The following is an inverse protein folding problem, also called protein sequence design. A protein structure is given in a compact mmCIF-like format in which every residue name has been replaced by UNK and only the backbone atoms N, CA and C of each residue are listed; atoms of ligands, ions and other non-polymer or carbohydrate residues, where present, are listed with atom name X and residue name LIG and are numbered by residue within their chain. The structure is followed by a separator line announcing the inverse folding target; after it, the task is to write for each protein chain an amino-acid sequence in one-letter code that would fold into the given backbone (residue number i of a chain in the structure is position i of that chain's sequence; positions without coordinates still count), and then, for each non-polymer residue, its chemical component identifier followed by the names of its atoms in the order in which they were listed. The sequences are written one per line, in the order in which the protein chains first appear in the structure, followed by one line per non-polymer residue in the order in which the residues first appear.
data_IF_537560948743
#
_entry.id   IF_537560948743
#
_cell.length_a   1.000
_cell.length_b   1.000
_cell.length_c   1.000
_cell.angle_alpha   90.00
_cell.angle_beta   90.00
_cell.angle_gamma   90.00
#
_symmetry.space_group_name_H-M   'P 1'
#
loop_
_entity.id
_entity.type
_entity.pdbx_description
1 polymer ?
#
# COMPACT_ATOMS: atom_id res chain seq x y z
N UNK A 1 6.68 -12.93 -7.22
CA UNK A 1 6.37 -11.49 -7.30
C UNK A 1 6.46 -11.25 -8.74
N UNK A 2 5.67 -10.10 -8.88
CA UNK A 2 5.60 -9.76 -10.42
C UNK A 2 7.00 -8.25 -10.38
N UNK A 3 8.20 -8.62 -11.31
CA UNK A 3 9.36 -7.99 -11.34
C UNK A 3 8.94 -7.08 -12.20
N UNK A 4 9.22 -5.81 -11.65
CA UNK A 4 8.46 -4.88 -12.51
C UNK A 4 9.63 -4.42 -12.82
N UNK A 5 10.10 -4.04 -14.57
CA UNK A 5 11.88 -4.09 -15.36
C UNK A 5 11.52 -2.45 -15.07
N UNK A 6 13.00 -2.23 -14.96
CA UNK A 6 13.29 -0.82 -15.33
C UNK A 6 12.42 0.21 -15.94
N UNK A 7 12.19 -0.40 -16.84
CA UNK A 7 10.69 0.16 -18.36
C UNK A 7 9.49 0.48 -17.41
N UNK A 8 9.15 -0.52 -17.22
CA UNK A 8 7.95 -0.27 -16.30
C UNK A 8 7.76 0.58 -14.95
N UNK A 9 9.27 0.69 -13.88
CA UNK A 9 9.25 1.55 -13.17
C UNK A 9 9.25 3.06 -13.68
N UNK A 10 10.02 3.51 -14.74
CA UNK A 10 10.18 4.62 -15.08
C UNK A 10 8.50 4.83 -15.77
N UNK A 11 8.72 4.55 -17.33
CA UNK A 11 7.75 4.94 -17.76
C UNK A 11 5.88 4.69 -17.25
N UNK A 12 5.97 3.73 -16.23
CA UNK A 12 4.55 3.20 -15.57
C UNK A 12 3.71 2.30 -16.86
N UNK A 13 4.30 2.06 -17.83
CA UNK A 13 3.73 0.97 -18.50
C UNK A 13 3.90 -0.32 -18.43
N UNK A 14 3.02 -1.09 -17.92
CA UNK A 14 3.01 -2.46 -17.39
C UNK A 14 2.87 -3.37 -18.56
N UNK A 15 3.16 -4.34 -18.42
CA UNK A 15 2.78 -5.54 -19.67
C UNK A 15 1.98 -6.62 -19.16
N UNK A 16 1.36 -6.57 -17.74
CA UNK A 16 0.76 -7.54 -17.24
C UNK A 16 -0.56 -6.72 -16.52
N UNK A 17 -1.34 -7.17 -16.71
CA UNK A 17 -2.55 -6.56 -16.00
C UNK A 17 -3.15 -7.03 -14.74
N UNK A 18 -3.69 -6.34 -13.61
CA UNK A 18 -4.06 -7.05 -12.63
C UNK A 18 -4.59 -8.58 -12.14
N UNK A 19 -5.31 -8.48 -13.21
CA UNK A 19 -5.52 -10.15 -12.77
C UNK A 19 -4.28 -11.23 -13.35
N UNK A 20 -3.58 -10.87 -14.23
CA UNK A 20 -2.48 -11.88 -14.58
C UNK A 20 -1.51 -11.41 -13.47
N UNK A 21 -1.10 -10.65 -12.84
CA UNK A 21 -0.59 -10.94 -11.10
C UNK A 21 -1.67 -11.18 -10.51
N UNK A 22 -2.83 -11.45 -10.14
CA UNK A 22 -3.76 -11.49 -9.06
C UNK A 22 -3.44 -13.15 -9.14
N UNK A 23 -3.68 -13.52 -10.48
CA UNK A 23 -3.48 -14.97 -10.97
C UNK A 23 -2.49 -15.56 -10.15
N UNK A 24 -0.87 -15.32 -10.77
CA UNK A 24 0.56 -15.67 -10.17
C UNK A 24 0.42 -15.64 -8.90
N UNK A 25 0.01 -14.74 -8.32
CA UNK A 25 0.06 -14.77 -6.63
C UNK A 25 -0.64 -15.74 -6.14
N UNK A 26 -2.29 -16.16 -6.22
CA UNK A 26 -2.99 -16.69 -6.10
C UNK A 26 -2.02 -18.51 -6.40
N UNK A 27 -1.64 -18.48 -7.68
CA UNK A 27 -0.40 -19.41 -7.45
C UNK A 27 0.54 -19.79 -6.97
N UNK A 28 1.60 -19.08 -6.41
CA UNK A 28 2.62 -18.88 -5.77
C UNK A 28 1.99 -19.29 -4.23
N UNK A 29 1.08 -18.50 -4.05
CA UNK A 29 0.25 -18.75 -1.98
C UNK A 29 0.01 -20.70 -2.03
N UNK A 30 -0.63 -20.70 -3.51
CA UNK A 30 -1.38 -22.02 -3.22
C UNK A 30 -0.45 -22.99 -3.16
N UNK A 31 0.98 -23.11 -3.86
CA UNK A 31 1.92 -24.03 -3.59
C UNK A 31 2.34 -24.11 -2.29
N UNK A 32 2.22 -23.37 -1.60
CA UNK A 32 3.08 -23.17 -0.26
C UNK A 32 1.69 -23.30 0.92
N UNK A 33 0.35 -23.30 0.49
CA UNK A 33 -0.70 -22.73 1.82
C UNK A 33 -0.77 -24.04 2.53
N UNK A 34 -0.50 -25.14 2.67
CA UNK A 34 -0.53 -26.18 3.33
C UNK A 34 0.23 -26.37 4.27
N UNK A 35 1.32 -25.48 4.14
CA UNK A 35 2.47 -25.55 4.65
C UNK A 35 2.92 -24.31 5.89
N UNK A 36 1.30 -23.43 5.73
CA UNK A 36 0.84 -22.28 6.72
C UNK A 36 0.02 -23.07 7.64
N UNK A 37 0.57 -22.84 8.95
CA UNK A 37 -0.04 -22.98 10.35
C UNK A 37 -1.46 -22.75 10.13
N UNK A 38 -2.44 -23.47 10.27
CA UNK A 38 -3.88 -22.89 11.02
C UNK A 38 -3.80 -21.43 11.57
N UNK A 39 -2.85 -21.72 12.33
CA UNK A 39 -2.90 -20.05 13.19
C UNK A 39 -2.37 -18.69 12.83
N UNK A 40 -1.87 -18.90 11.59
CA UNK A 40 -1.63 -17.94 10.93
C UNK A 40 -2.67 -17.80 10.06
N UNK A 41 -2.14 -15.87 9.53
CA UNK A 41 -3.13 -15.21 9.05
C UNK A 41 -2.39 -14.78 8.11
N UNK A 42 -2.38 -14.77 6.57
CA UNK A 42 -2.12 -14.58 5.40
C UNK A 42 -2.54 -13.23 5.02
N UNK A 43 -1.71 -12.18 5.17
CA UNK A 43 -2.18 -10.76 4.47
C UNK A 43 -1.80 -10.59 3.47
N UNK A 44 -2.28 -9.90 2.26
CA UNK A 44 -1.85 -9.66 1.18
C UNK A 44 -1.89 -8.20 1.23
N UNK A 45 -1.15 -7.26 0.67
CA UNK A 45 -0.89 -6.26 0.20
C UNK A 45 -1.31 -5.66 -1.13
N UNK A 46 -1.77 -4.54 -0.91
CA UNK A 46 -1.88 -2.89 -2.18
C UNK A 46 -0.77 -3.40 -2.10
N UNK A 47 -0.37 -2.49 -3.95
CA UNK A 47 0.63 -2.15 -4.05
C UNK A 47 0.31 -1.33 -5.10
N UNK A 48 1.39 0.06 -5.57
CA UNK A 48 0.97 1.32 -6.60
C UNK A 48 1.34 0.86 -8.51
N UNK A 49 1.47 -0.55 -8.36
CA UNK A 49 1.39 -1.46 -9.57
C UNK A 49 0.55 -2.42 -9.79
N UNK A 50 0.18 -2.67 -11.13
CA UNK A 50 -0.58 -4.13 -11.13
C UNK A 50 -0.89 -5.11 -10.07
N UNK A 51 -1.76 -5.54 -9.35
CA UNK A 51 -2.24 -6.47 -8.45
C UNK A 51 -3.24 -6.24 -8.14
N UNK A 52 -3.32 -6.02 -6.38
CA UNK A 52 -4.48 -5.47 -5.70
C UNK A 52 -4.12 -4.05 -5.19
N UNK A 53 -3.95 -3.60 -6.64
CA UNK A 53 -4.37 -2.05 -7.21
C UNK A 53 -4.28 -0.72 -6.24
N UNK A 54 -5.85 -0.83 -7.07
CA UNK A 54 -7.01 0.30 -6.69
C UNK A 54 -8.01 -0.39 -5.90
N UNK A 55 -7.74 -1.68 -5.39
CA UNK A 55 -8.81 -2.44 -4.23
C UNK A 55 -10.23 -2.21 -4.36
N UNK A 56 -10.36 -2.43 -6.16
CA UNK A 56 -11.60 -2.46 -6.74
C UNK A 56 -12.42 -3.66 -5.90
N UNK A 57 -13.70 -3.31 -5.75
CA UNK A 57 -14.43 -4.82 -5.19
C UNK A 57 -14.66 -6.18 -6.74
N UNK A 58 -14.18 -5.87 -7.56
CA UNK A 58 -14.17 -6.67 -8.62
C UNK A 58 -13.19 -7.42 -8.71
N UNK A 59 -12.32 -6.44 -8.38
CA UNK A 59 -10.35 -7.22 -8.27
C UNK A 59 -10.19 -7.83 -7.06
N UNK A 60 -10.51 -7.53 -5.76
CA UNK A 60 -10.68 -8.45 -4.84
C UNK A 60 -11.42 -9.49 -4.76
N UNK A 61 -12.56 -9.70 -5.02
CA UNK A 61 -13.57 -10.73 -5.10
C UNK A 61 -12.95 -12.28 -5.83
N UNK A 62 -12.47 -11.30 -7.05
CA UNK A 62 -11.61 -11.98 -7.97
C UNK A 62 -10.28 -12.92 -7.45
N UNK A 63 -9.45 -11.94 -6.86
CA UNK A 63 -8.64 -12.79 -6.18
C UNK A 63 -8.76 -13.78 -4.94
N UNK A 64 -9.92 -13.38 -3.76
CA UNK A 64 -9.80 -13.91 -3.00
C UNK A 64 -10.60 -15.25 -3.32
N UNK A 65 -11.41 -15.44 -4.67
CA UNK A 65 -11.90 -16.64 -5.13
C UNK A 65 -11.13 -17.74 -5.62
N UNK A 66 -9.75 -17.00 -6.02
CA UNK A 66 -8.59 -18.74 -6.28
C UNK A 66 -7.99 -18.75 -5.46
N UNK A 67 -8.06 -18.12 -3.97
CA UNK A 67 -6.64 -18.39 -2.67
C UNK A 67 -7.17 -19.75 -2.22
N UNK A 68 -7.05 -20.77 -2.04
CA UNK A 68 -6.78 -21.86 -0.95
C UNK A 68 -6.73 -21.39 0.61
N UNK A 69 -8.09 -21.78 1.35
CA UNK A 69 -7.78 -21.82 2.31
C UNK A 69 -8.54 -20.67 3.08
N UNK A 70 -9.31 -20.32 4.65
CA UNK A 70 -9.66 -19.29 4.89
C UNK A 70 -8.77 -18.14 6.15
N UNK A 71 -8.01 -18.52 6.06
CA UNK A 71 -7.12 -17.67 7.18
C UNK A 71 -6.37 -16.74 6.11
N UNK A 72 -7.05 -16.09 5.20
CA UNK A 72 -5.90 -15.00 4.75
C UNK A 72 -6.86 -13.05 4.45
N UNK A 73 -6.14 -12.58 4.40
CA UNK A 73 -7.02 -11.00 4.52
C UNK A 73 -5.69 -9.82 3.38
N UNK A 74 -5.98 -9.09 3.83
CA UNK A 74 -5.77 -7.43 3.20
C UNK A 74 -4.64 -7.14 4.16
N UNK A 75 -3.65 -6.62 3.77
CA UNK A 75 -2.78 -5.55 4.63
C UNK A 75 -3.06 -4.13 3.74
N UNK A 76 -3.95 -3.22 4.46
CA UNK A 76 -4.40 -1.91 3.57
C UNK A 76 -3.14 -1.08 3.84
N UNK A 77 -1.81 -1.20 2.51
CA UNK A 77 -0.96 0.40 2.58
C UNK A 77 -1.52 1.36 1.84
N UNK A 78 -1.60 2.35 3.26
CA UNK A 78 -2.52 3.70 2.91
C UNK A 78 -0.97 4.56 1.91
N UNK A 79 -0.01 4.45 2.15
CA UNK A 79 0.55 4.96 1.13
C UNK A 79 0.89 4.48 -0.09
N UNK A 80 0.51 2.87 -0.33
CA UNK A 80 0.57 2.39 -1.58
C UNK A 80 -0.66 2.83 -2.70
N UNK A 81 -1.72 2.79 -1.75
CA UNK A 81 -3.10 3.46 -2.17
C UNK A 81 -3.14 4.55 -2.89
N UNK A 82 -2.36 5.88 -1.83
CA UNK A 82 -2.25 7.49 -2.25
C UNK A 82 -1.74 7.45 -3.48
N UNK A 83 -0.65 6.51 -3.79
CA UNK A 83 0.36 6.80 -4.94
C UNK A 83 -0.66 6.40 -5.82
N UNK A 84 -1.49 5.46 -5.91
CA UNK A 84 -2.87 5.20 -7.51
C UNK A 84 -3.06 6.86 -7.70
N UNK A 85 -3.09 7.36 -7.19
CA UNK A 85 -4.15 9.55 -7.29
C UNK A 85 -3.05 10.27 -6.91
N UNK A 86 -2.60 10.38 -8.45
CA UNK A 86 -1.68 11.59 -8.62
C UNK A 86 -2.26 12.78 -8.32
N UNK A 87 -3.56 12.99 -8.36
CA UNK A 87 -3.93 14.52 -7.87
C UNK A 87 -4.15 14.80 -6.14
N UNK A 88 -3.62 13.78 -5.34
CA UNK A 88 -4.13 14.28 -3.81
C UNK A 88 -2.39 15.38 -3.73
N UNK A 89 -2.89 16.17 -2.82
CA UNK A 89 -2.34 17.69 -2.01
C UNK A 89 -1.90 17.71 -0.88
N UNK A 90 -3.13 17.22 -0.10
CA UNK A 90 -2.92 16.83 1.31
C UNK A 90 -3.05 15.86 2.24
N UNK A 91 -3.39 15.52 3.66
CA UNK A 91 -3.29 14.26 3.88
C UNK A 91 -5.08 14.54 4.21
N UNK A 92 -5.86 15.15 4.00
CA UNK A 92 -6.71 14.92 4.39
C UNK A 92 -7.56 14.46 2.65
N UNK A 93 -7.23 14.99 1.72
CA UNK A 93 -7.54 14.40 0.42
C UNK A 93 -7.06 13.20 0.48
N UNK A 94 -5.71 12.54 0.73
CA UNK A 94 -5.34 11.23 1.17
C UNK A 94 -6.62 10.29 1.77
N UNK A 95 -6.85 10.91 3.00
CA UNK A 95 -7.74 10.46 4.06
C UNK A 95 -9.23 10.00 3.35
N UNK A 96 -9.64 10.71 2.92
CA UNK A 96 -10.48 11.06 1.71
C UNK A 96 -11.24 9.49 0.94
N UNK A 97 -9.77 9.71 -0.11
CA UNK A 97 -9.72 8.88 -0.93
C UNK A 97 -9.33 7.35 -0.49
N UNK A 98 -8.71 7.42 0.91
CA UNK A 98 -8.29 5.81 1.59
C UNK A 98 -9.44 5.37 2.00
N UNK A 99 -10.37 6.37 2.56
CA UNK A 99 -12.04 6.12 2.87
C UNK A 99 -12.83 5.78 1.86
N UNK A 100 -12.65 6.14 1.05
CA UNK A 100 -13.89 6.22 0.04
C UNK A 100 -13.69 4.97 -0.86
N UNK A 101 -12.18 4.32 -0.97
CA UNK A 101 -11.94 3.39 -1.46
C UNK A 101 -12.13 1.83 -0.70
N UNK A 102 -12.12 1.93 0.82
CA UNK A 102 -12.46 1.08 1.58
C UNK A 102 -14.12 1.35 1.53
N UNK A 103 -14.90 1.88 2.00
CA UNK A 103 -16.14 2.06 1.72
C UNK A 103 -16.95 1.39 0.48
N UNK A 104 -16.09 1.64 -0.48
CA UNK A 104 -16.51 0.64 -2.05
C UNK A 104 -16.45 -0.88 -1.82
N UNK A 105 -15.32 -1.12 -1.12
CA UNK A 105 -15.15 -2.54 -0.55
C UNK A 105 -16.90 -3.01 -0.01
N UNK A 106 -17.61 -2.59 0.36
CA UNK A 106 -18.57 -2.89 1.11
C UNK A 106 -18.70 -3.98 1.93
N UNK A 107 -18.90 -5.02 2.08
CA UNK A 107 -19.22 -6.28 3.30
C UNK A 107 -17.55 -6.74 3.13
N UNK A 108 -16.89 -6.58 1.78
CA UNK A 108 -15.52 -7.13 1.93
C UNK A 108 -14.76 -6.03 2.43
N UNK A 109 -14.74 -5.46 3.04
CA UNK A 109 -14.14 -4.42 4.18
C UNK A 109 -13.72 -5.23 5.11
N UNK A 110 -14.02 -6.24 5.47
CA UNK A 110 -14.00 -6.89 6.72
C UNK A 110 -12.92 -7.87 6.23
N UNK A 111 -12.10 -8.01 4.89
CA UNK A 111 -10.90 -8.40 4.77
C UNK A 111 -9.53 -7.72 5.41
N UNK A 112 -10.00 -6.21 5.40
CA UNK A 112 -8.95 -5.99 5.61
C UNK A 112 -8.68 -5.96 7.03
N UNK A 113 -7.59 -6.74 7.73
CA UNK A 113 -7.51 -7.17 8.97
C UNK A 113 -5.82 -6.15 9.42
N UNK A 114 -5.00 -6.14 8.38
CA UNK A 114 -4.28 -4.47 8.83
C UNK A 114 -4.01 -3.49 8.37
N UNK A 115 -3.09 -2.50 8.93
CA UNK A 115 -2.71 -1.45 7.93
C UNK A 115 -1.45 -1.41 8.21
N UNK A 116 -0.62 -0.90 6.87
CA UNK A 116 0.47 -0.66 6.67
C UNK A 116 -0.03 0.81 6.83
N UNK A 117 0.55 1.75 7.92
CA UNK A 117 0.06 3.68 7.77
C UNK A 117 1.31 4.21 7.67
N UNK A 118 1.25 4.80 6.22
CA UNK A 118 2.27 5.78 5.78
C UNK A 118 1.78 6.79 4.94
N UNK A 119 2.05 8.15 4.79
CA UNK A 119 1.85 9.56 4.40
C UNK A 119 2.46 9.37 3.12
N UNK A 120 1.63 9.45 1.50
CA UNK A 120 2.22 9.60 0.53
C UNK A 120 1.80 10.54 -0.40
N UNK A 121 2.23 11.89 -0.58
CA UNK A 121 2.02 12.54 -1.51
C UNK A 121 2.49 12.88 -2.69
N UNK A 122 3.21 11.68 -3.16
CA UNK A 122 3.08 12.00 -4.66
C UNK A 122 3.51 12.49 -5.92
N UNK A 123 1.93 13.41 -6.11
CA UNK A 123 1.58 13.39 -7.22
C UNK A 123 2.26 14.14 -8.22
N UNK A 124 2.81 15.34 -7.48
CA UNK A 124 3.50 16.31 -7.82
C UNK A 124 4.78 15.95 -8.92
N UNK A 125 5.54 15.06 -8.07
CA UNK A 125 6.70 14.79 -8.53
C UNK A 125 5.98 13.09 -9.88
N UNK A 126 5.21 12.37 -9.64
CA UNK A 126 4.32 11.65 -10.51
C UNK A 126 4.19 12.06 -11.69
N UNK A 127 3.41 13.22 -11.70
CA UNK A 127 3.63 14.41 -12.93
C UNK A 127 4.01 14.91 -13.70
N UNK A 128 5.27 14.91 -13.05
CA UNK A 128 6.64 15.98 -13.69
C UNK A 128 7.14 14.51 -14.33
N UNK A 129 7.04 13.45 -14.39
CA UNK A 129 7.96 12.08 -14.81
C UNK A 129 8.14 12.26 -16.43
N UNK A 130 8.76 12.15 -17.04
CA UNK A 130 9.02 12.26 -18.51
C UNK A 130 8.27 11.28 -19.25
N UNK A 131 8.50 10.23 -18.45
CA UNK A 131 7.74 9.16 -18.78
C UNK A 131 8.58 8.11 -19.71
N UNK A 132 10.02 8.39 -19.87
CA UNK A 132 10.88 7.99 -20.49
C UNK A 132 12.10 7.59 -19.56
N UNK A 133 13.11 6.10 -19.62
CA UNK A 133 14.09 5.85 -19.07
C UNK A 133 15.23 6.73 -18.82
N UNK A 134 15.48 7.55 -18.01
CA UNK A 134 16.72 8.46 -18.11
C UNK A 134 18.42 7.72 -18.90
N UNK A 135 19.09 8.82 -19.48
CA UNK A 135 20.24 7.96 -20.07
C UNK A 135 21.07 7.68 -19.55
N UNK A 136 21.08 7.62 -18.10
CA UNK A 136 22.12 6.96 -17.28
C UNK A 136 21.21 6.40 -15.53
N UNK A 137 21.11 5.17 -15.38
CA UNK A 137 20.50 4.49 -14.59
C UNK A 137 21.03 3.84 -13.46
N UNK A 138 21.50 4.14 -11.88
CA UNK A 138 22.50 3.77 -11.54
C UNK A 138 21.20 2.86 -9.95
N UNK A 139 21.52 2.35 -9.14
CA UNK A 139 21.11 1.77 -7.73
C UNK A 139 20.18 3.00 -7.36
N UNK A 140 21.40 4.26 -7.16
CA UNK A 140 21.11 5.46 -6.27
C UNK A 140 19.60 6.09 -7.20
N UNK A 141 19.66 6.12 -8.59
CA UNK A 141 18.63 7.06 -9.12
C UNK A 141 17.50 6.03 -9.20
N UNK A 142 17.52 4.57 -8.84
CA UNK A 142 16.31 3.87 -8.65
C UNK A 142 15.56 4.26 -7.49
N UNK A 143 16.43 3.65 -6.56
CA UNK A 143 15.95 3.71 -4.95
C UNK A 143 15.58 5.56 -5.14
N UNK A 144 16.05 6.71 -5.12
CA UNK A 144 15.60 7.95 -5.54
C UNK A 144 14.50 7.74 -6.05
N UNK A 145 14.26 7.87 -7.51
CA UNK A 145 13.15 7.41 -7.92
C UNK A 145 11.75 6.82 -7.11
N UNK A 146 12.22 5.48 -6.34
CA UNK A 146 11.04 4.65 -5.85
C UNK A 146 10.14 5.06 -4.50
N UNK A 147 11.63 5.77 -3.65
CA UNK A 147 11.23 6.90 -2.43
C UNK A 147 10.58 8.25 -2.93
N UNK A 148 10.61 8.24 -4.17
CA UNK A 148 10.18 10.08 -4.34
C UNK A 148 8.49 9.87 -4.49
N UNK A 149 8.23 8.53 -5.12
CA UNK A 149 6.94 8.04 -5.20
C UNK A 149 6.44 7.25 -4.26
N UNK A 150 7.03 6.65 -3.34
CA UNK A 150 6.98 5.88 -2.25
C UNK A 150 7.12 6.75 -1.06
N UNK A 151 6.67 7.56 -0.55
CA UNK A 151 7.32 8.71 0.81
C UNK A 151 7.75 8.39 1.80
N UNK A 152 6.76 7.14 2.40
CA UNK A 152 6.51 6.61 4.01
C UNK A 152 7.18 7.31 4.90
N UNK A 153 6.28 9.20 4.14
CA UNK A 153 6.18 9.40 5.69
C UNK A 153 4.88 9.60 6.55
N UNK A 154 5.06 10.45 7.40
CA UNK A 154 4.10 10.09 8.90
C UNK A 154 3.14 11.10 8.39
N UNK A 155 1.81 10.65 8.60
CA UNK A 155 0.98 11.44 8.80
C UNK A 155 1.30 12.81 9.82
N UNK A 156 0.74 13.50 9.69
CA UNK A 156 0.73 14.79 10.85
C UNK A 156 -0.40 15.70 11.03
N UNK A 157 -1.76 15.05 10.60
CA UNK A 157 -3.01 15.63 10.75
C UNK A 157 -4.04 14.41 11.67
N UNK A 158 -4.95 14.68 11.98
CA UNK A 158 -6.28 14.36 12.40
C UNK A 158 -6.31 12.99 10.97
N UNK A 159 -6.02 13.53 9.86
CA UNK A 159 -6.60 12.32 8.94
C UNK A 159 -5.66 10.94 8.91
N UNK A 160 -4.69 11.00 9.81
CA UNK A 160 -4.63 9.63 10.33
C UNK A 160 -5.68 8.62 10.91
N UNK A 161 -6.31 9.42 11.70
CA UNK A 161 -7.60 8.98 12.83
C UNK A 161 -8.34 8.53 11.95
N UNK A 162 -8.79 9.63 10.82
CA UNK A 162 -9.98 9.30 10.59
C UNK A 162 -9.96 8.15 9.11
N UNK A 163 -8.12 7.86 9.24
CA UNK A 163 -8.60 6.18 8.45
C UNK A 163 -8.71 5.45 9.31
N UNK A 164 -8.07 5.44 10.53
CA UNK A 164 -8.32 4.72 11.40
C UNK A 164 -9.53 3.85 11.79
N UNK A 165 -9.90 5.36 12.21
CA UNK A 165 -11.90 5.56 12.60
C UNK A 165 -12.61 4.06 11.19
N UNK A 166 -12.47 4.80 10.28
CA UNK A 166 -12.75 3.86 9.20
C UNK A 166 -12.34 2.67 8.78
N UNK A 167 -11.32 2.55 9.14
CA UNK A 167 -10.87 1.11 8.47
C UNK A 167 -11.14 0.35 9.86
N UNK A 168 -10.83 0.37 11.04
CA UNK A 168 -10.82 -0.21 12.15
C UNK A 168 -10.13 -1.37 12.15
N UNK A 169 -8.65 -1.65 11.89
CA UNK A 169 -7.70 -2.34 11.81
C UNK A 169 -7.27 -3.61 12.79
N UNK A 170 -7.41 -4.47 13.17
CA UNK A 170 -6.79 -5.16 13.84
C UNK A 170 -5.26 -4.94 14.71
N UNK A 171 -4.54 -5.01 12.83
CA UNK A 171 -3.01 -4.59 13.37
C UNK A 171 -2.74 -3.34 12.59
N UNK A 172 -1.96 -2.70 13.24
CA UNK A 172 -0.91 -1.36 13.01
C UNK A 172 0.29 -1.45 12.89
N UNK A 173 1.29 -1.29 11.48
CA UNK A 173 2.10 -1.34 11.19
C UNK A 173 2.49 0.38 11.01
N UNK A 174 3.40 0.95 11.42
CA UNK A 174 3.85 2.47 10.75
C UNK A 174 4.68 1.82 10.17
N UNK A 175 4.93 2.39 9.03
CA UNK A 175 6.12 2.09 7.89
C UNK A 175 6.42 3.19 7.53
N UNK A 176 7.38 3.59 8.07
CA UNK A 176 8.37 5.04 8.31
C UNK A 176 9.50 5.31 7.56
N UNK A 177 10.10 5.61 6.81
CA UNK A 177 11.80 5.37 6.77
C UNK A 177 12.27 6.76 7.69
N UNK A 178 13.56 6.16 8.22
CA UNK A 178 14.38 6.73 8.73
C UNK A 178 15.44 7.26 7.68
N UNK A 179 16.09 8.52 8.33
CA UNK A 179 17.39 8.63 7.18
C UNK A 179 18.43 8.31 7.17
N UNK A 180 18.69 6.73 8.15
CA UNK A 180 19.74 6.16 7.95
C UNK A 180 19.38 4.39 8.38
N UNK A 181 18.30 3.62 7.64
CA UNK A 181 17.73 2.62 8.14
C UNK A 181 17.14 2.40 9.59
N UNK A 182 17.24 3.85 10.72
CA UNK A 182 17.30 3.46 12.06
C UNK A 182 15.54 3.63 12.02
N UNK A 183 15.12 3.38 13.38
CA UNK A 183 14.14 3.30 13.81
C UNK A 183 13.48 4.78 13.84
N UNK A 184 12.94 5.69 12.97
CA UNK A 184 11.94 6.83 13.14
C UNK A 184 11.33 7.04 14.32
N UNK A 185 11.71 6.81 15.66
CA UNK A 185 11.15 7.41 16.68
C UNK A 185 9.96 8.06 17.17
N UNK A 186 10.18 10.01 16.50
CA UNK A 186 10.35 10.68 16.51
C UNK A 186 9.13 10.92 15.40
N UNK A 187 9.20 9.68 14.70
CA UNK A 187 8.14 10.13 13.49
C UNK A 187 7.07 9.11 14.12
N UNK A 188 7.19 7.84 14.26
CA UNK A 188 6.51 6.98 15.02
C UNK A 188 5.41 7.63 16.03
N UNK A 189 5.79 8.11 17.52
CA UNK A 189 5.46 9.09 18.18
C UNK A 189 4.63 10.51 17.22
N UNK A 190 4.94 11.51 16.11
CA UNK A 190 4.01 11.75 15.81
C UNK A 190 2.96 11.61 14.75
N UNK A 191 3.28 10.11 14.42
CA UNK A 191 2.06 9.68 13.28
C UNK A 191 0.87 8.84 14.34
N UNK A 192 1.55 8.35 15.53
CA UNK A 192 0.95 7.45 16.75
C UNK A 192 -0.14 8.73 17.06
N UNK A 193 0.13 10.20 17.35
CA UNK A 193 -0.27 11.11 18.42
C UNK A 193 -1.33 11.42 16.94
N UNK A 194 -1.28 12.03 15.48
CA UNK A 194 -1.85 11.95 14.91
C UNK A 194 -3.32 10.81 14.77
N UNK A 195 -3.08 9.72 14.77
CA UNK A 195 -3.70 8.65 14.74
C UNK A 195 -4.80 8.38 15.66
N UNK A 196 -4.24 8.78 16.94
CA UNK A 196 -5.44 8.54 18.47
C UNK A 196 -4.60 7.86 19.17
N UNK A 197 -3.74 7.20 18.51
CA UNK A 197 -2.83 5.42 19.30
C UNK A 197 -1.85 6.22 20.66
N UNK A 198 -1.90 7.84 20.66
CA UNK A 198 -0.99 8.00 21.57
C UNK A 198 -1.74 8.43 23.12
N UNK A 199 -2.12 7.63 23.90
CA UNK A 199 -2.50 8.19 25.16
C UNK A 199 -1.40 8.57 25.74
N UNK A 200 -1.44 9.83 26.69
CA UNK A 200 -0.14 10.16 27.74
C UNK A 200 -0.98 9.42 29.17
N UNK A 201 -0.93 8.35 29.33
CA UNK A 201 -0.84 8.02 30.88
C UNK A 201 0.02 9.22 31.83
#
# INVERSE_FOLDING_TARGET
MAHCSLDEIWTRRFRYSSHDVLKAAAEVYGAVAEEVPPSVTVLFENIFWPGLYTLEPEEVDYFFSLLPGKNTGIMLDTGHLMNTNPRLATEEDGARYVKDVVNRLGSMKSLIQGIHLSCSLSGAYQRSLPGTIPASVTPDIISRHIISIDQHRPFTTSAARDIMDCVEPRYVTHELFGSDFSIPEDKVRLQMKAAGLWNRS
#
